data_IF_642414522076
#
_entry.id   IF_642414522076
#
_cell.length_a   1.000
_cell.length_b   1.000
_cell.length_c   1.000
_cell.angle_alpha   90.00
_cell.angle_beta   90.00
_cell.angle_gamma   90.00
#
_symmetry.space_group_name_H-M   'P 1'
#
loop_
_entity.id
_entity.type
_entity.pdbx_description
1 polymer ?
#
# COMPACT_ATOMS: atom_id res chain seq x y z
N UNK A 1 15.21 20.18 -5.42
CA UNK A 1 14.66 21.09 -4.51
C UNK A 1 13.61 21.82 -4.83
N UNK A 2 13.55 22.88 -5.93
CA UNK A 2 12.29 23.59 -5.97
C UNK A 2 11.41 22.84 -6.41
N UNK A 3 10.90 21.35 -7.37
CA UNK A 3 9.98 20.69 -7.32
C UNK A 3 9.77 20.29 -6.35
N UNK A 4 9.68 19.61 -4.85
CA UNK A 4 9.83 19.51 -3.81
C UNK A 4 8.75 20.39 -3.14
N UNK A 5 9.69 21.74 -3.20
CA UNK A 5 9.03 22.93 -2.52
C UNK A 5 7.66 23.50 -3.14
N UNK A 6 7.66 23.06 -4.41
CA UNK A 6 6.32 23.54 -5.20
C UNK A 6 4.88 22.33 -4.79
N UNK A 7 5.53 21.40 -4.70
CA UNK A 7 4.66 19.99 -4.23
C UNK A 7 4.47 20.36 -2.78
N UNK A 8 5.25 20.66 -2.03
CA UNK A 8 4.94 21.12 -0.90
C UNK A 8 3.85 22.17 -0.57
N UNK A 9 3.92 23.05 -1.09
CA UNK A 9 3.75 24.41 -1.08
C UNK A 9 1.97 24.16 -1.62
N UNK A 10 2.05 23.35 -2.68
CA UNK A 10 0.30 23.32 -3.41
C UNK A 10 0.24 21.87 -2.60
N UNK A 11 0.15 21.12 -1.93
CA UNK A 11 -0.58 20.25 -0.66
C UNK A 11 -0.58 20.95 0.46
N UNK A 12 0.02 21.98 0.93
CA UNK A 12 0.02 22.86 2.06
C UNK A 12 -1.59 23.50 2.19
N UNK A 13 -1.50 24.39 0.63
CA UNK A 13 -2.59 24.56 0.34
C UNK A 13 -4.06 24.26 0.16
N UNK A 14 -3.95 22.58 -0.48
CA UNK A 14 -4.79 21.98 -0.65
C UNK A 14 -5.04 21.42 0.62
N UNK A 15 -4.25 21.08 1.45
CA UNK A 15 -5.09 20.28 2.99
C UNK A 15 -5.40 21.78 3.65
N UNK A 16 -5.07 22.91 3.77
CA UNK A 16 -5.85 24.39 4.19
C UNK A 16 -7.06 24.77 3.70
N UNK A 17 -7.16 24.09 2.16
CA UNK A 17 -8.39 24.70 1.54
C UNK A 17 -9.15 23.63 1.05
N UNK A 18 -9.05 22.19 1.89
CA UNK A 18 -10.44 21.34 1.90
C UNK A 18 -10.58 21.03 3.58
N UNK A 19 -12.02 20.72 3.69
CA UNK A 19 -12.37 20.57 5.09
C UNK A 19 -11.68 19.99 5.70
N UNK A 20 -12.01 20.04 7.12
CA UNK A 20 -11.45 19.56 8.19
C UNK A 20 -11.28 17.86 8.42
N UNK A 21 -12.55 17.20 8.08
CA UNK A 21 -13.00 16.44 7.31
C UNK A 21 -12.30 15.51 6.69
N UNK A 22 -11.67 15.77 5.70
CA UNK A 22 -11.09 15.91 4.30
C UNK A 22 -9.13 15.83 4.33
N UNK A 23 -9.21 17.08 5.53
CA UNK A 23 -7.65 17.45 5.28
C UNK A 23 -6.40 16.16 5.06
N UNK A 24 -6.86 14.98 6.30
CA UNK A 24 -6.09 14.22 6.67
C UNK A 24 -5.85 13.41 5.47
N UNK A 25 -6.96 13.20 4.66
CA UNK A 25 -7.02 12.37 3.52
C UNK A 25 -5.82 12.78 2.35
N UNK A 26 -6.03 14.06 1.47
CA UNK A 26 -5.55 14.79 1.31
C UNK A 26 -4.00 15.25 1.50
N UNK A 27 -3.83 15.07 2.69
CA UNK A 27 -2.37 15.19 3.13
C UNK A 27 -1.41 13.77 3.32
N UNK A 28 -2.37 12.65 3.14
CA UNK A 28 -2.05 11.28 2.94
C UNK A 28 -1.43 11.14 1.45
N UNK A 29 -2.66 11.87 0.81
CA UNK A 29 -2.29 11.52 -0.66
C UNK A 29 -0.84 12.91 -1.34
N UNK A 30 -0.76 13.61 -1.01
CA UNK A 30 0.26 14.44 -1.11
C UNK A 30 1.68 14.15 -0.25
N UNK A 31 1.83 13.26 0.52
CA UNK A 31 2.69 12.59 0.87
C UNK A 31 3.18 11.44 0.29
N UNK A 32 2.27 10.29 -0.45
CA UNK A 32 2.32 9.16 -1.28
C UNK A 32 2.87 10.22 -2.50
N UNK A 33 2.34 11.02 -2.77
CA UNK A 33 3.07 11.51 -4.32
C UNK A 33 4.16 11.22 -3.98
N UNK A 34 4.44 12.43 -3.04
CA UNK A 34 5.57 12.54 -2.88
C UNK A 34 6.95 11.42 -2.65
N UNK A 35 6.31 10.53 -1.89
CA UNK A 35 7.19 9.31 -1.92
C UNK A 35 7.12 8.34 -3.17
N UNK A 36 6.01 8.48 -4.03
CA UNK A 36 7.04 7.97 -5.53
C UNK A 36 7.98 8.98 -6.12
N UNK A 37 7.86 10.30 -5.98
CA UNK A 37 8.22 11.07 -6.74
C UNK A 37 9.99 11.76 -6.36
N UNK A 38 10.05 11.33 -5.31
CA UNK A 38 11.52 11.75 -4.48
C UNK A 38 11.52 10.11 -3.73
N UNK A 39 12.27 9.01 -4.27
CA UNK A 39 12.79 7.79 -3.90
C UNK A 39 13.98 8.01 -2.90
N UNK A 40 14.40 7.04 -2.34
CA UNK A 40 15.24 7.05 -0.97
C UNK A 40 16.53 6.93 -1.30
N UNK A 41 17.03 6.34 -2.65
CA UNK A 41 18.08 5.77 -2.57
C UNK A 41 19.25 6.37 -4.29
N UNK A 42 18.52 7.35 -4.42
CA UNK A 42 18.85 7.84 -5.98
C UNK A 42 19.16 9.09 -6.00
N UNK A 43 18.23 10.34 -5.27
CA UNK A 43 18.15 11.22 -5.06
C UNK A 43 19.32 11.91 -4.14
N UNK A 44 19.75 13.04 -4.19
CA UNK A 44 20.68 13.94 -3.11
C UNK A 44 20.27 14.11 -1.79
N UNK A 45 20.55 13.86 -1.02
CA UNK A 45 20.39 13.37 0.41
C UNK A 45 19.68 14.49 0.92
N UNK A 46 20.01 15.72 0.78
CA UNK A 46 19.20 16.75 1.06
C UNK A 46 17.84 16.90 0.38
N UNK A 47 17.74 16.88 -1.13
CA UNK A 47 16.24 16.66 -1.84
C UNK A 47 15.49 15.24 -0.93
N UNK A 48 16.07 14.57 -0.51
CA UNK A 48 15.30 13.11 0.38
C UNK A 48 14.98 13.71 1.80
N UNK A 49 15.49 14.21 2.04
CA UNK A 49 15.16 14.83 3.81
C UNK A 49 14.48 16.06 3.19
N UNK A 50 14.45 16.73 2.82
CA UNK A 50 13.67 18.04 2.12
C UNK A 50 12.11 17.14 1.70
N UNK A 51 11.88 16.45 0.97
CA UNK A 51 10.81 15.66 0.54
C UNK A 51 10.38 14.56 1.88
N UNK A 52 11.05 14.01 2.97
CA UNK A 52 10.28 13.52 4.38
C UNK A 52 10.17 14.75 4.89
N UNK A 53 10.47 15.30 5.13
CA UNK A 53 10.16 16.57 5.75
C UNK A 53 9.02 17.50 5.61
N UNK A 54 8.81 17.36 4.24
CA UNK A 54 7.87 18.17 3.60
C UNK A 54 6.51 17.17 3.88
N UNK A 55 6.76 15.91 3.72
CA UNK A 55 5.71 15.21 3.71
C UNK A 55 5.39 14.79 5.47
N UNK A 56 6.48 14.70 6.26
CA UNK A 56 5.83 15.09 7.75
C UNK A 56 4.86 16.01 7.95
N UNK A 57 5.52 17.66 7.18
CA UNK A 57 4.85 18.51 7.69
C UNK A 57 3.29 18.34 7.39
N UNK A 58 3.41 18.17 5.91
CA UNK A 58 2.10 17.96 5.54
C UNK A 58 0.96 16.44 6.40
N UNK A 59 1.62 15.61 6.21
CA UNK A 59 0.47 14.80 7.26
C UNK A 59 0.39 15.28 9.06
N UNK A 60 1.26 16.06 9.49
CA UNK A 60 1.12 16.65 10.59
C UNK A 60 -0.01 17.85 10.62
N UNK A 61 0.18 18.87 9.85
CA UNK A 61 -1.27 19.83 9.26
C UNK A 61 -2.72 19.08 9.55
N UNK A 62 -2.59 17.96 8.35
CA UNK A 62 -3.53 16.77 8.03
C UNK A 62 -4.20 16.40 9.15
N UNK A 63 -3.50 16.10 9.93
CA UNK A 63 -3.51 14.93 11.08
C UNK A 63 -4.15 16.02 12.16
N UNK A 64 -3.92 17.17 12.51
CA UNK A 64 -4.30 18.33 13.17
C UNK A 64 -5.79 18.55 12.83
N UNK A 65 -5.22 18.71 11.80
CA UNK A 65 -7.13 19.33 11.33
C UNK A 65 -8.39 18.04 11.10
N UNK A 66 -7.84 16.72 11.53
CA UNK A 66 -8.59 15.41 11.05
C UNK A 66 -8.99 15.25 12.03
N UNK A 67 -8.15 15.79 13.49
CA UNK A 67 -8.32 15.15 15.19
C UNK A 67 -9.70 14.83 15.29
N UNK A 68 -10.76 15.91 15.20
CA UNK A 68 -11.84 15.17 15.69
C UNK A 68 -12.51 14.33 15.04
N UNK A 69 -11.87 13.83 13.73
CA UNK A 69 -12.51 12.59 13.04
C UNK A 69 -12.06 11.65 13.09
N UNK A 70 -10.50 11.04 13.69
CA UNK A 70 -9.44 10.06 14.04
C UNK A 70 -10.14 9.14 14.74
N UNK A 71 -10.33 7.92 14.54
CA UNK A 71 -10.56 6.62 15.21
C UNK A 71 -9.86 6.12 15.49
N UNK A 72 -8.70 6.32 16.44
CA UNK A 72 -7.41 5.15 17.06
C UNK A 72 -7.95 3.81 17.11
N UNK A 73 -9.14 3.35 17.03
CA UNK A 73 -9.20 2.03 17.25
C UNK A 73 -9.61 1.37 16.03
N UNK A 74 -9.41 1.89 14.89
CA UNK A 74 -9.08 1.92 13.13
C UNK A 74 -7.60 1.45 12.63
N UNK A 75 -6.71 2.55 13.67
CA UNK A 75 -5.50 1.84 13.64
C UNK A 75 -4.87 0.47 13.56
N UNK A 76 -4.11 -0.01 12.95
CA UNK A 76 -3.37 -1.21 12.76
C UNK A 76 -2.05 -1.01 14.08
N UNK A 77 -1.96 -1.51 15.37
CA UNK A 77 -1.46 -1.07 16.28
C UNK A 77 -0.25 -2.00 15.73
N UNK A 78 0.02 -3.25 15.37
CA UNK A 78 1.23 -3.68 15.03
C UNK A 78 2.25 -3.28 13.70
N UNK A 79 1.30 -2.76 13.53
CA UNK A 79 2.18 -1.81 12.25
C UNK A 79 3.11 -0.55 12.96
N UNK A 80 2.01 0.03 13.45
CA UNK A 80 2.70 1.14 14.71
C UNK A 80 3.97 0.76 15.50
N UNK A 81 3.67 -0.83 15.95
CA UNK A 81 4.48 -1.43 16.74
C UNK A 81 6.33 -1.62 15.72
N UNK A 82 5.28 -2.05 14.75
CA UNK A 82 6.60 -2.24 13.67
C UNK A 82 7.46 -1.01 13.31
N UNK A 83 6.85 0.08 12.69
CA UNK A 83 7.48 1.10 12.05
C UNK A 83 8.56 1.87 13.41
N UNK A 84 7.60 1.75 14.73
CA UNK A 84 8.29 2.78 15.66
C UNK A 84 9.75 1.35 16.24
N UNK A 85 9.80 0.57 16.45
CA UNK A 85 10.72 -0.28 16.37
C UNK A 85 11.57 -0.43 15.15
N UNK A 86 11.46 -0.79 14.06
CA UNK A 86 12.30 -0.17 13.34
C UNK A 86 12.57 0.95 12.88
N UNK A 87 12.25 2.12 13.64
CA UNK A 87 12.87 3.28 13.71
C UNK A 87 13.68 3.75 14.67
N UNK A 88 13.61 2.64 15.79
CA UNK A 88 14.27 3.01 17.04
C UNK A 88 15.75 2.01 16.42
N UNK A 89 15.56 0.88 15.87
CA UNK A 89 16.63 0.00 15.84
C UNK A 89 17.56 1.20 14.71
N UNK A 90 16.90 1.53 13.87
CA UNK A 90 17.70 2.15 12.94
C UNK A 90 18.40 3.94 13.32
N UNK A 91 17.93 3.90 14.43
CA UNK A 91 18.54 5.00 15.26
C UNK A 91 19.51 4.48 16.02
N UNK A 92 19.86 3.46 16.39
CA UNK A 92 20.53 3.17 17.31
C UNK A 92 22.00 2.75 16.48
N UNK A 93 21.41 2.43 15.47
CA UNK A 93 22.99 2.33 14.65
C UNK A 93 23.47 3.28 13.75
N UNK A 94 22.68 4.40 13.66
CA UNK A 94 22.98 5.55 12.58
C UNK A 94 23.62 7.13 13.52
N UNK A 95 24.51 7.44 12.48
CA UNK A 95 25.29 8.65 13.47
C UNK A 95 23.94 10.07 13.22
N UNK A 96 24.24 11.00 13.78
CA UNK A 96 23.99 12.48 13.51
C UNK A 96 24.26 13.01 12.74
N UNK A 97 23.92 13.56 11.62
CA UNK A 97 22.37 13.84 11.73
C UNK A 97 21.33 13.20 10.91
N UNK A 98 22.17 11.81 10.55
CA UNK A 98 20.93 10.82 10.04
C UNK A 98 19.68 10.28 11.08
N UNK A 99 20.19 10.20 11.98
CA UNK A 99 18.98 10.03 12.83
C UNK A 99 17.76 10.70 12.69
N UNK A 100 17.65 12.54 12.73
CA UNK A 100 16.77 13.00 12.01
C UNK A 100 15.85 12.67 11.07
N UNK A 101 16.06 12.55 9.76
CA UNK A 101 15.61 11.88 8.64
C UNK A 101 14.78 10.55 9.19
N UNK A 102 15.67 9.71 9.65
CA UNK A 102 15.00 8.19 10.16
C UNK A 102 13.88 8.50 11.33
N UNK A 103 13.66 9.46 12.07
CA UNK A 103 12.78 9.87 12.90
C UNK A 103 11.78 10.38 12.23
N UNK A 104 11.89 11.38 11.24
CA UNK A 104 10.91 11.95 10.57
C UNK A 104 10.38 11.10 9.58
N UNK A 105 10.98 10.59 9.24
CA UNK A 105 10.58 9.18 8.52
C UNK A 105 9.26 8.15 9.13
N UNK A 106 9.94 7.71 10.30
CA UNK A 106 9.18 6.73 11.19
C UNK A 106 7.72 7.45 11.70
N UNK A 107 7.82 9.06 11.91
CA UNK A 107 6.81 9.62 12.56
C UNK A 107 6.26 10.05 11.83
N UNK A 108 6.27 9.87 10.40
CA UNK A 108 5.37 10.11 8.66
C UNK A 108 4.67 9.69 8.82
N UNK A 109 5.53 8.18 8.72
CA UNK A 109 4.72 6.73 8.37
C UNK A 109 3.85 6.29 9.54
N UNK A 110 4.29 6.79 10.42
CA UNK A 110 2.81 6.25 11.91
C UNK A 110 1.80 6.86 11.40
N UNK A 111 2.33 8.60 11.61
CA UNK A 111 0.67 9.63 11.03
C UNK A 111 0.23 9.02 9.65
N UNK A 112 1.17 8.18 8.80
CA UNK A 112 0.17 8.04 7.51
C UNK A 112 -0.37 6.66 7.58
N UNK A 113 -0.16 5.88 8.43
CA UNK A 113 -0.87 4.30 8.78
C UNK A 113 -1.89 4.97 10.10
N UNK A 114 -1.74 5.91 10.92
CA UNK A 114 -3.37 6.58 11.21
C UNK A 114 -4.47 6.77 10.22
N UNK A 115 -3.99 7.88 9.10
CA UNK A 115 -4.45 8.36 8.06
C UNK A 115 -5.32 7.23 7.71
N UNK A 116 -4.51 6.68 7.25
CA UNK A 116 -4.99 5.79 6.05
C UNK A 116 -5.45 4.44 6.52
N UNK A 117 -5.87 4.17 7.93
CA UNK A 117 -6.91 3.29 8.45
C UNK A 117 -8.25 4.14 8.38
N UNK A 118 -8.51 5.45 8.07
CA UNK A 118 -9.66 6.08 8.32
C UNK A 118 -10.46 6.01 7.10
N UNK A 119 -11.99 5.93 7.22
CA UNK A 119 -12.77 5.90 5.90
C UNK A 119 -12.83 7.35 6.33
N UNK A 120 -12.08 7.91 4.84
CA UNK A 120 -12.51 9.03 4.58
C UNK A 120 -13.92 8.79 3.37
N UNK A 121 -14.81 10.34 3.37
CA UNK A 121 -15.86 10.58 3.00
C UNK A 121 -15.77 11.78 2.07
N UNK A 122 -16.53 11.91 0.84
CA UNK A 122 -16.41 13.90 -0.01
C UNK A 122 -18.13 14.31 0.80
N UNK A 123 -18.27 15.24 0.08
CA UNK A 123 -19.28 16.19 0.51
C UNK A 123 -20.51 15.29 0.40
N UNK A 124 -20.93 14.33 -0.61
CA UNK A 124 -22.06 13.88 -1.18
C UNK A 124 -22.10 12.58 -0.15
N UNK A 125 -21.33 11.85 0.86
CA UNK A 125 -21.52 10.92 1.29
C UNK A 125 -20.82 9.84 0.97
N UNK A 126 -19.54 9.87 -0.18
CA UNK A 126 -19.03 8.75 -1.07
C UNK A 126 -17.97 8.67 -0.63
N UNK A 127 -17.89 7.09 0.15
CA UNK A 127 -16.03 6.67 0.25
C UNK A 127 -15.19 7.28 -0.59
N UNK A 128 -14.42 8.31 0.07
CA UNK A 128 -13.21 8.55 -0.49
C UNK A 128 -12.25 7.24 -0.16
N UNK A 129 -11.36 6.77 -1.27
CA UNK A 129 -10.06 5.99 -1.24
C UNK A 129 -8.79 6.64 -1.58
N UNK A 130 -8.22 6.31 -0.85
CA UNK A 130 -6.25 6.83 -1.10
C UNK A 130 -5.57 6.76 -2.56
N UNK A 131 -5.66 5.19 -2.64
CA UNK A 131 -4.62 4.33 -3.72
C UNK A 131 -5.80 4.93 -4.68
N UNK A 132 -6.83 5.21 -5.02
CA UNK A 132 -8.15 4.64 -5.99
C UNK A 132 -8.20 6.08 -6.79
N UNK A 133 -7.61 7.42 -6.09
CA UNK A 133 -7.83 8.75 -6.54
C UNK A 133 -6.15 8.94 -6.94
N UNK A 134 -5.02 8.54 -6.03
CA UNK A 134 -3.72 9.11 -6.51
C UNK A 134 -2.89 7.91 -7.60
N UNK A 135 -3.16 6.85 -7.42
CA UNK A 135 -2.33 5.99 -8.23
C UNK A 135 -2.52 6.04 -9.61
N UNK A 136 -3.99 6.10 -10.13
CA UNK A 136 -4.12 6.31 -12.02
C UNK A 136 -3.40 7.23 -11.97
N UNK A 137 -3.24 8.66 -11.79
CA UNK A 137 -2.91 9.91 -11.88
C UNK A 137 -0.84 9.75 -12.14
N UNK A 138 -0.56 8.70 -10.89
CA UNK A 138 0.55 8.96 -10.77
C UNK A 138 1.31 7.84 -11.76
N UNK A 139 0.47 7.11 -12.35
CA UNK A 139 0.89 5.67 -13.18
C UNK A 139 1.06 6.52 -14.68
N UNK A 140 0.01 7.59 -14.82
CA UNK A 140 0.41 8.02 -16.08
C UNK A 140 1.13 9.18 -15.82
N UNK A 141 1.46 9.58 -14.84
CA UNK A 141 2.96 10.36 -15.20
C UNK A 141 4.15 9.41 -15.21
N UNK A 142 4.26 8.10 -14.47
CA UNK A 142 5.26 7.80 -14.73
C UNK A 142 5.68 7.05 -16.13
N UNK A 143 4.27 6.90 -16.46
CA UNK A 143 4.39 6.48 -17.76
C UNK A 143 5.20 7.47 -18.35
N UNK A 144 4.76 8.61 -19.02
CA UNK A 144 5.09 9.57 -19.55
C UNK A 144 6.62 9.93 -19.27
N UNK A 145 7.16 9.75 -17.73
CA UNK A 145 8.61 9.72 -17.88
C UNK A 145 9.08 8.43 -18.33
N UNK A 146 8.92 7.40 -17.63
CA UNK A 146 9.56 6.07 -18.57
C UNK A 146 9.22 5.99 -20.28
N UNK A 147 7.99 6.94 -20.91
CA UNK A 147 8.39 6.86 -22.46
C UNK A 147 9.38 7.89 -23.07
N UNK A 148 9.60 9.03 -22.12
CA UNK A 148 11.38 9.67 -22.32
C UNK A 148 12.08 9.10 -21.82
N UNK A 149 11.98 8.15 -21.15
CA UNK A 149 13.39 7.35 -21.12
C UNK A 149 13.81 6.27 -22.06
N UNK A 150 12.90 5.20 -22.47
CA UNK A 150 13.11 4.80 -23.44
C UNK A 150 13.07 5.19 -24.96
N UNK A 151 12.11 5.70 -25.30
CA UNK A 151 11.84 6.14 -26.23
C UNK A 151 13.00 7.48 -27.32
N UNK A 152 13.46 8.35 -25.84
CA UNK A 152 14.08 9.51 -26.25
C UNK A 152 15.52 9.39 -25.78
N UNK A 153 15.93 8.32 -24.78
CA UNK A 153 16.68 8.25 -24.59
C UNK A 153 17.15 9.35 -23.37
N UNK A 154 16.52 9.59 -22.32
CA UNK A 154 16.24 10.98 -21.64
C UNK A 154 16.67 9.95 -20.62
N UNK A 155 17.71 11.14 -19.87
CA UNK A 155 18.63 10.50 -18.73
C UNK A 155 17.61 10.34 -17.33
N UNK A 156 17.53 9.21 -16.00
CA UNK A 156 16.05 8.96 -15.37
C UNK A 156 16.17 10.35 -14.46
N UNK A 157 15.36 10.63 -13.68
CA UNK A 157 15.35 11.69 -13.30
C UNK A 157 16.23 11.45 -12.44
N UNK A 158 16.37 10.89 -11.51
CA UNK A 158 16.90 10.02 -10.48
C UNK A 158 18.24 9.11 -10.47
N UNK A 159 19.31 9.54 -11.76
CA UNK A 159 20.22 8.39 -11.63
C UNK A 159 20.61 7.38 -10.71
N UNK A 160 21.38 6.52 -10.76
CA UNK A 160 22.09 5.59 -9.80
C UNK A 160 23.36 5.80 -9.56
N UNK A 161 23.74 5.74 -8.65
CA UNK A 161 25.48 6.30 -7.85
C UNK A 161 26.53 5.51 -8.92
N UNK A 162 25.84 4.27 -9.26
CA UNK A 162 26.91 3.16 -9.61
C UNK A 162 27.38 3.33 -10.88
N UNK A 163 27.14 4.28 -12.24
CA UNK A 163 27.32 4.47 -13.52
C UNK A 163 26.22 3.40 -14.28
N UNK A 164 25.63 3.49 -13.59
CA UNK A 164 24.06 2.57 -14.65
C UNK A 164 23.39 3.34 -14.75
N UNK A 165 23.32 4.55 -15.05
CA UNK A 165 22.55 5.66 -15.56
C UNK A 165 22.07 5.69 -16.84
N UNK A 166 23.25 5.27 -17.89
CA UNK A 166 22.66 5.07 -19.07
C UNK A 166 21.53 3.88 -19.60
N UNK A 167 20.28 4.11 -19.75
CA UNK A 167 19.23 3.37 -20.52
C UNK A 167 19.80 2.19 -20.90
N UNK A 168 20.99 2.61 -21.81
CA UNK A 168 21.71 1.46 -22.64
C UNK A 168 22.13 -0.44 -21.74
N UNK A 169 22.93 0.33 -20.40
CA UNK A 169 23.55 -1.09 -19.33
C UNK A 169 22.25 -1.39 -18.66
N UNK A 170 20.65 -0.98 -18.83
CA UNK A 170 20.13 -1.68 -17.73
C UNK A 170 19.10 -2.96 -18.85
N UNK A 171 19.75 -3.63 -19.18
CA UNK A 171 19.30 -4.78 -19.90
C UNK A 171 17.28 -5.15 -19.76
N UNK A 172 16.51 -5.06 -20.43
CA UNK A 172 15.15 -5.59 -20.21
C UNK A 172 15.29 -7.15 -20.89
N UNK A 173 14.70 -7.96 -19.50
CA UNK A 173 14.53 -9.01 -20.02
C UNK A 173 13.19 -9.29 -20.44
N UNK A 174 12.15 -8.89 -20.35
CA UNK A 174 10.57 -8.64 -20.98
C UNK A 174 10.59 -8.36 -22.43
N UNK A 175 11.17 -7.64 -23.18
CA UNK A 175 10.88 -6.81 -23.94
C UNK A 175 13.02 -6.52 -24.46
N UNK A 176 13.15 -7.36 -24.89
CA UNK A 176 14.79 -7.06 -25.55
C UNK A 176 14.60 -5.80 -26.50
N UNK A 177 14.29 -5.91 -26.94
CA UNK A 177 14.09 -4.89 -28.06
C UNK A 177 14.37 -3.46 -27.81
N UNK A 178 13.88 -2.88 -26.39
CA UNK A 178 13.64 -1.87 -25.87
C UNK A 178 15.70 -1.64 -25.37
N UNK A 179 15.54 -0.17 -25.45
CA UNK A 179 17.27 0.32 -25.47
C UNK A 179 17.53 -0.04 -24.09
N UNK A 180 16.70 -0.31 -23.23
CA UNK A 180 16.71 -0.61 -21.58
C UNK A 180 15.33 -0.86 -20.50
N UNK A 181 15.73 -0.40 -19.59
CA UNK A 181 14.31 -0.74 -18.57
C UNK A 181 13.96 0.59 -17.81
N UNK A 182 13.20 1.14 -18.02
CA UNK A 182 12.73 2.37 -17.20
C UNK A 182 13.07 2.63 -15.82
N UNK A 183 12.92 3.53 -15.50
CA UNK A 183 13.02 3.93 -13.82
C UNK A 183 12.31 5.18 -13.11
N UNK A 184 11.35 5.86 -14.49
CA UNK A 184 11.07 6.74 -14.44
C UNK A 184 10.97 7.91 -13.14
N UNK A 185 10.39 8.25 -12.03
CA UNK A 185 10.75 8.69 -11.33
C UNK A 185 11.05 8.05 -9.86
N UNK A 186 11.09 7.09 -10.18
CA UNK A 186 10.66 5.75 -8.89
C UNK A 186 12.85 5.44 -8.71
N UNK A 187 13.58 6.28 -8.98
CA UNK A 187 14.92 6.03 -8.99
C UNK A 187 15.13 4.51 -9.26
N UNK A 188 14.40 3.01 -9.63
CA UNK A 188 15.45 2.03 -9.90
C UNK A 188 13.97 1.13 -10.32
N UNK A 189 13.56 0.40 -11.57
CA UNK A 189 13.03 -0.46 -12.31
C UNK A 189 12.30 -0.86 -11.40
N UNK A 190 12.25 -1.86 -10.45
CA UNK A 190 11.71 -2.79 -9.34
C UNK A 190 10.54 -2.08 -8.84
N UNK A 191 10.84 -0.85 -8.37
CA UNK A 191 9.63 0.14 -7.43
C UNK A 191 8.97 0.76 -8.59
N UNK A 192 9.39 1.03 -10.02
CA UNK A 192 8.47 1.37 -11.22
C UNK A 192 7.48 0.18 -10.85
N UNK A 193 8.08 -1.26 -11.29
CA UNK A 193 7.19 -2.43 -11.53
C UNK A 193 5.85 -2.56 -10.51
N UNK A 194 6.40 -2.39 -9.27
CA UNK A 194 5.71 -2.75 -8.21
C UNK A 194 4.71 -1.54 -7.92
N UNK A 195 5.04 -0.18 -8.49
CA UNK A 195 3.79 0.55 -8.61
C UNK A 195 2.50 0.25 -9.70
N UNK A 196 3.31 0.40 -10.98
CA UNK A 196 2.21 -0.44 -11.65
C UNK A 196 1.60 -1.89 -11.48
N UNK A 197 2.30 -2.75 -11.06
CA UNK A 197 1.13 -3.33 -10.44
C UNK A 197 0.21 -3.20 -9.55
N UNK A 198 0.35 -2.20 -8.83
CA UNK A 198 -0.74 -1.71 -7.55
C UNK A 198 -1.50 -1.22 -8.96
N UNK A 199 -1.03 -0.29 -9.74
CA UNK A 199 -1.66 0.51 -10.74
C UNK A 199 -3.02 -0.35 -11.38
N UNK A 200 -2.30 -1.53 -11.91
CA UNK A 200 -3.04 -2.10 -12.51
C UNK A 200 -4.20 -2.98 -12.00
N UNK A 201 -4.19 -3.67 -10.91
CA UNK A 201 -4.96 -3.77 -9.53
C UNK A 201 -6.10 -2.94 -9.36
N UNK A 202 -5.46 -1.56 -8.74
CA UNK A 202 -6.64 -0.49 -8.61
C UNK A 202 -7.67 -0.03 -9.61
N UNK A 203 -6.57 0.11 -11.01
CA UNK A 203 -7.93 0.23 -11.92
C UNK A 203 -8.74 -1.02 -12.10
N UNK A 204 -8.10 -1.93 -12.11
CA UNK A 204 -9.55 -3.39 -12.99
C UNK A 204 -10.13 -3.49 -11.23
N UNK A 205 -10.20 -2.69 -10.19
CA UNK A 205 -11.40 -2.49 -9.59
C UNK A 205 -11.87 -1.81 -9.58
N UNK A 206 -11.70 -0.46 -10.39
CA UNK A 206 -12.23 0.53 -10.13
C UNK A 206 -13.34 0.50 -11.97
N UNK A 207 -12.74 -0.11 -12.76
CA UNK A 207 -13.84 -0.75 -14.13
C UNK A 207 -14.41 -1.57 -13.39
N UNK A 208 -14.37 -2.78 -12.44
CA UNK A 208 -15.65 -4.02 -12.24
C UNK A 208 -16.46 -2.80 -10.97
N UNK A 209 -15.72 -2.27 -10.27
CA UNK A 209 -17.31 -1.82 -8.80
C UNK A 209 -17.75 -0.47 -9.15
N UNK A 210 -16.62 -0.11 -10.06
CA UNK A 210 -17.59 1.57 -10.49
C UNK A 210 -17.90 1.94 -11.72
N UNK A 211 -17.59 0.92 -12.86
CA UNK A 211 -17.93 1.06 -14.23
C UNK A 211 -16.80 2.28 -14.48
N UNK A 212 -16.06 2.68 -14.44
CA UNK A 212 -15.13 3.44 -14.64
C UNK A 212 -14.31 3.24 -16.11
N UNK A 213 -14.67 3.13 -16.90
CA UNK A 213 -13.85 2.62 -18.62
C UNK A 213 -13.10 3.21 -19.00
N UNK A 214 -12.61 4.37 -18.46
CA UNK A 214 -11.00 5.10 -18.43
C UNK A 214 -10.17 4.37 -17.34
N UNK A 215 -10.29 3.23 -16.70
CA UNK A 215 -9.52 2.91 -15.51
C UNK A 215 -8.93 1.52 -16.63
N UNK A 216 -9.73 1.19 -17.24
CA UNK A 216 -9.07 0.18 -18.46
C UNK A 216 -7.76 0.47 -19.51
N UNK A 217 -7.85 1.79 -19.92
CA UNK A 217 -6.88 2.43 -20.72
C UNK A 217 -5.61 2.42 -19.19
N UNK A 218 -5.98 2.68 -17.97
CA UNK A 218 -4.89 3.62 -16.94
C UNK A 218 -4.10 2.25 -17.21
N UNK A 219 -5.12 1.23 -16.87
CA UNK A 219 -4.41 -0.44 -16.72
C UNK A 219 -3.54 -0.94 -17.82
N UNK A 220 -3.84 -0.74 -19.27
CA UNK A 220 -3.56 -1.09 -20.11
C UNK A 220 -1.85 -0.39 -20.18
N UNK A 221 -1.86 1.60 -19.54
CA UNK A 221 -0.44 2.21 -19.28
C UNK A 221 0.17 1.27 -17.91
N UNK A 222 -0.21 0.90 -17.08
CA UNK A 222 0.18 0.15 -16.05
C UNK A 222 1.12 -1.17 -16.51
N UNK A 223 0.27 -1.98 -17.28
CA UNK A 223 0.95 -3.21 -17.92
C UNK A 223 1.95 -2.95 -18.93
N UNK A 224 2.13 -1.84 -19.67
CA UNK A 224 3.16 -1.27 -20.57
C UNK A 224 3.99 -0.76 -19.36
N UNK A 225 4.10 -0.18 -18.54
CA UNK A 225 4.88 0.08 -17.42
C UNK A 225 5.45 -0.92 -17.13
N UNK A 226 5.31 -2.26 -16.97
CA UNK A 226 5.47 -3.50 -16.05
C UNK A 226 6.62 -4.28 -17.49
N UNK A 227 6.03 -3.53 -18.43
CA UNK A 227 7.10 -4.22 -19.74
C UNK A 227 8.33 -3.28 -19.80
N UNK A 228 8.02 -1.51 -19.93
CA UNK A 228 9.05 -0.75 -19.45
C UNK A 228 9.86 -0.82 -18.58
N UNK A 229 9.64 -1.53 -17.33
CA UNK A 229 10.68 -1.37 -16.26
C UNK A 229 11.28 -2.94 -15.97
N UNK A 230 10.80 -3.67 -17.19
CA UNK A 230 11.27 -5.10 -17.14
C UNK A 230 11.68 -5.87 -15.89
N UNK A 231 10.14 -5.94 -15.04
CA UNK A 231 10.38 -6.24 -13.92
C UNK A 231 9.34 -7.49 -13.58
N UNK A 232 9.58 -9.02 -13.78
CA UNK A 232 9.22 -10.11 -13.99
C UNK A 232 8.27 -9.96 -12.92
N UNK A 233 8.98 -9.65 -11.64
CA UNK A 233 8.36 -9.85 -10.59
C UNK A 233 6.62 -9.58 -10.28
N UNK A 234 6.84 -8.21 -10.73
CA UNK A 234 5.82 -7.10 -10.55
C UNK A 234 4.84 -7.98 -11.99
N UNK A 235 5.14 -8.40 -13.06
CA UNK A 235 3.68 -9.54 -13.90
C UNK A 235 3.16 -10.37 -12.81
N UNK A 236 4.02 -11.52 -12.24
CA UNK A 236 3.50 -12.63 -11.50
C UNK A 236 2.82 -11.69 -10.26
N UNK A 237 3.05 -10.77 -9.50
CA UNK A 237 2.06 -9.82 -8.50
C UNK A 237 0.74 -9.45 -9.27
N UNK A 238 0.60 -8.93 -10.20
CA UNK A 238 -0.41 -8.49 -10.64
C UNK A 238 -1.27 -9.85 -11.05
N UNK A 239 -0.85 -10.58 -11.63
CA UNK A 239 -1.57 -11.83 -12.27
C UNK A 239 -2.07 -12.65 -11.27
N UNK A 240 -1.13 -12.78 -9.99
CA UNK A 240 -1.58 -13.36 -8.99
C UNK A 240 -2.74 -13.04 -8.35
N UNK A 241 -2.75 -11.12 -7.82
CA UNK A 241 -3.66 -10.56 -7.52
C UNK A 241 -5.18 -10.54 -8.26
N UNK A 242 -4.93 -10.67 -9.35
CA UNK A 242 -6.10 -10.62 -10.34
C UNK A 242 -6.59 -11.98 -10.54
N UNK A 243 -5.67 -13.31 -10.31
CA UNK A 243 -6.67 -14.63 -10.10
C UNK A 243 -6.99 -14.86 -9.04
N UNK A 244 -6.84 -14.02 -7.49
CA UNK A 244 -7.56 -14.34 -6.74
C UNK A 244 -8.39 -13.54 -6.34
N UNK A 245 -8.74 -12.29 -7.21
CA UNK A 245 -10.28 -11.51 -7.19
C UNK A 245 -11.02 -12.20 -8.16
N UNK A 246 -10.81 -12.87 -9.11
CA UNK A 246 -11.12 -13.41 -10.25
C UNK A 246 -11.93 -14.83 -9.05
N UNK A 247 -11.12 -15.64 -8.73
CA UNK A 247 -11.61 -16.76 -7.62
C UNK A 247 -12.19 -16.26 -6.34
N UNK A 248 -11.96 -15.10 -6.02
CA UNK A 248 -13.37 -14.28 -5.26
C UNK A 248 -14.34 -14.00 -5.62
N UNK A 249 -14.43 -13.43 -6.84
CA UNK A 249 -15.64 -13.00 -7.81
C UNK A 249 -16.48 -14.50 -8.15
N UNK A 250 -16.30 -15.40 -8.62
CA UNK A 250 -16.72 -16.49 -8.99
C UNK A 250 -16.74 -17.52 -7.81
N UNK A 251 -17.26 -17.18 -6.52
CA UNK A 251 -17.14 -17.83 -5.34
C UNK A 251 -16.53 -19.57 -5.37
N UNK A 252 -15.26 -19.09 -6.15
CA UNK A 252 -14.83 -20.51 -6.41
C UNK A 252 -13.24 -20.73 -4.82
N UNK A 253 -14.27 -21.15 -4.24
CA UNK A 253 -13.44 -21.62 -2.82
C UNK A 253 -12.51 -22.64 -3.17
N UNK A 254 -12.97 -23.65 -3.72
CA UNK A 254 -11.71 -24.29 -4.61
C UNK A 254 -9.97 -24.10 -5.73
N UNK A 255 -10.79 -23.18 -6.03
CA UNK A 255 -9.76 -22.28 -6.91
C UNK A 255 -8.96 -21.17 -6.01
N UNK A 256 -10.05 -20.78 -4.80
CA UNK A 256 -8.75 -19.78 -4.20
C UNK A 256 -7.70 -21.16 -3.30
N UNK A 257 -8.11 -21.67 -2.70
CA UNK A 257 -6.98 -23.46 -2.30
C UNK A 257 -5.98 -23.69 -3.26
N UNK A 258 -6.85 -24.26 -4.26
CA UNK A 258 -6.32 -24.97 -5.66
C UNK A 258 -4.97 -23.35 -6.20
N UNK A 259 -5.22 -22.08 -6.08
CA UNK A 259 -4.56 -21.20 -6.43
C UNK A 259 -3.34 -20.58 -5.35
N UNK A 260 -3.98 -20.94 -3.79
CA UNK A 260 -2.82 -20.72 -2.99
C UNK A 260 -1.83 -21.58 -2.98
N UNK A 261 -2.34 -22.60 -3.28
CA UNK A 261 -1.33 -24.01 -3.62
C UNK A 261 -0.80 -23.96 -4.46
N UNK A 262 -1.25 -23.46 -5.94
CA UNK A 262 -0.73 -23.34 -7.12
C UNK A 262 0.60 -21.92 -6.75
N UNK A 263 0.25 -21.34 -6.13
CA UNK A 263 1.18 -19.99 -5.80
C UNK A 263 2.57 -20.57 -4.75
N UNK A 264 2.12 -21.04 -4.09
CA UNK A 264 3.28 -22.26 -3.18
C UNK A 264 3.66 -22.76 -3.71
N UNK A 265 3.21 -23.87 -4.70
CA UNK A 265 3.57 -24.94 -5.58
C UNK A 265 4.83 -24.39 -6.57
N UNK A 266 4.19 -23.48 -6.87
CA UNK A 266 4.41 -22.52 -8.53
C UNK A 266 6.01 -21.69 -7.61
N UNK A 267 5.83 -21.22 -6.50
CA UNK A 267 6.96 -20.70 -5.35
C UNK A 267 8.37 -22.29 -5.35
N UNK A 268 7.49 -22.78 -5.18
CA UNK A 268 8.59 -24.06 -4.47
C UNK A 268 9.24 -25.12 -5.84
N UNK A 269 8.08 -24.90 -7.29
CA UNK A 269 8.38 -25.70 -8.18
C UNK A 269 9.32 -24.55 -8.83
N UNK A 270 9.29 -23.47 -9.28
CA UNK A 270 10.64 -21.98 -9.46
C UNK A 270 11.81 -22.50 -8.68
N UNK A 271 11.67 -22.88 -6.96
CA UNK A 271 12.69 -22.75 -6.32
C UNK A 271 13.12 -23.76 -6.10
N UNK A 272 12.79 -25.17 -6.40
CA UNK A 272 13.35 -26.47 -6.61
C UNK A 272 14.13 -26.73 -7.85
N UNK A 273 14.01 -25.75 -8.64
CA UNK A 273 14.78 -26.74 -9.79
C UNK A 273 14.16 -27.39 -10.72
N UNK A 274 12.55 -27.43 -10.22
CA UNK A 274 12.15 -28.33 -11.07
C UNK A 274 11.63 -27.73 -12.81
N UNK A 275 11.57 -26.38 -13.06
CA UNK A 275 11.72 -25.94 -14.33
C UNK A 275 12.90 -26.80 -15.16
N UNK A 276 13.91 -27.01 -14.56
CA UNK A 276 15.36 -27.68 -15.06
C UNK A 276 14.93 -29.39 -15.38
N UNK A 277 14.64 -29.73 -14.39
CA UNK A 277 14.54 -31.42 -14.95
C UNK A 277 13.27 -31.17 -15.86
N UNK A 278 12.47 -30.34 -16.33
CA UNK A 278 11.36 -30.29 -17.50
C UNK A 278 12.18 -29.86 -18.48
N UNK A 279 13.64 -29.45 -18.28
CA UNK A 279 13.66 -28.85 -19.90
C UNK A 279 13.84 -27.65 -20.29
N UNK A 280 13.43 -27.17 -19.71
CA UNK A 280 13.27 -25.14 -19.29
C UNK A 280 14.36 -24.54 -19.49
N UNK A 281 15.69 -25.20 -18.74
CA UNK A 281 17.07 -24.50 -18.27
C UNK A 281 17.33 -23.26 -19.21
N UNK A 282 16.87 -22.59 -19.94
CA UNK A 282 17.48 -21.17 -20.39
C UNK A 282 17.18 -20.61 -19.43
N UNK A 283 16.21 -20.37 -17.93
CA UNK A 283 15.97 -19.63 -17.08
C UNK A 283 17.26 -19.28 -16.02
N UNK A 284 18.25 -19.90 -15.75
CA UNK A 284 19.05 -20.61 -15.16
C UNK A 284 20.28 -19.34 -15.02
N UNK A 285 20.16 -18.77 -15.98
CA UNK A 285 21.38 -17.71 -16.44
C UNK A 285 21.19 -15.98 -16.09
N UNK A 286 20.37 -15.69 -14.97
CA UNK A 286 20.28 -14.38 -14.37
C UNK A 286 21.19 -14.40 -12.88
N UNK A 287 22.05 -13.36 -12.88
CA UNK A 287 22.46 -13.04 -12.02
C UNK A 287 21.95 -12.82 -10.65
N UNK A 288 20.71 -12.11 -10.54
CA UNK A 288 19.49 -12.29 -9.82
C UNK A 288 18.93 -13.27 -9.53
N UNK A 289 18.44 -14.05 -10.18
CA UNK A 289 18.05 -15.58 -9.44
C UNK A 289 18.99 -16.38 -8.56
N UNK A 290 20.13 -16.34 -9.30
CA UNK A 290 21.60 -17.21 -8.66
C UNK A 290 21.49 -15.90 -7.36
N UNK A 291 21.63 -15.17 -7.17
CA UNK A 291 21.86 -13.83 -5.78
C UNK A 291 20.97 -14.30 -4.84
N UNK A 292 19.02 -14.32 -5.14
CA UNK A 292 18.32 -14.43 -4.41
C UNK A 292 18.17 -16.08 -3.91
N UNK A 293 18.57 -17.13 -4.68
CA UNK A 293 18.66 -18.72 -4.56
C UNK A 293 19.98 -18.65 -3.04
N UNK A 294 21.36 -18.33 -3.48
CA UNK A 294 22.07 -17.92 -2.92
C UNK A 294 21.31 -17.28 -1.99
N UNK A 295 21.26 -16.36 -1.66
CA UNK A 295 20.66 -15.75 -0.19
C UNK A 295 19.33 -16.24 0.80
N UNK A 296 18.75 -17.11 0.52
CA UNK A 296 17.99 -18.27 0.86
C UNK A 296 18.73 -19.06 1.97
N UNK A 297 19.70 -18.76 1.41
CA UNK A 297 20.81 -20.36 2.33
C UNK A 297 21.53 -19.48 3.66
N UNK A 298 21.23 -18.63 3.74
CA UNK A 298 21.37 -17.48 5.11
C UNK A 298 19.96 -17.46 6.07
N UNK A 299 19.09 -18.59 5.77
CA UNK A 299 17.74 -18.63 6.67
C UNK A 299 18.17 -19.66 7.86
N UNK A 300 19.36 -20.42 7.96
CA UNK A 300 19.79 -21.31 9.25
C UNK A 300 20.45 -20.39 9.84
N UNK A 301 20.85 -19.30 9.55
CA UNK A 301 21.96 -18.61 9.62
C UNK A 301 21.24 -17.50 10.47
N UNK A 302 20.23 -17.47 10.28
CA UNK A 302 19.06 -16.39 10.86
C UNK A 302 18.61 -17.16 12.38
N UNK A 303 18.35 -18.00 12.51
CA UNK A 303 18.60 -18.56 13.74
C UNK A 303 19.67 -19.14 14.91
N UNK A 304 20.80 -19.82 14.13
CA UNK A 304 22.12 -20.03 14.32
C UNK A 304 23.01 -19.10 15.20
N UNK A 305 22.59 -17.59 14.43
CA UNK A 305 23.79 -16.26 14.69
C UNK A 305 24.09 -16.18 16.36
N UNK A 306 25.12 -17.03 16.59
CA UNK A 306 25.78 -16.94 17.95
C UNK A 306 25.23 -16.87 19.37
N UNK A 307 24.30 -15.21 19.49
CA UNK A 307 23.78 -15.36 20.39
C UNK A 307 22.42 -15.29 20.42
N UNK A 308 21.47 -15.52 21.58
CA UNK A 308 19.80 -15.20 21.52
C UNK A 308 19.58 -13.91 20.81
N UNK A 309 20.40 -12.49 21.71
CA UNK A 309 20.36 -11.17 21.43
C UNK A 309 20.11 -10.98 20.24
N UNK A 310 20.72 -11.39 19.05
CA UNK A 310 21.13 -11.50 17.91
C UNK A 310 20.16 -11.78 17.05
N UNK A 311 20.08 -13.39 17.54
CA UNK A 311 18.52 -13.81 16.72
C UNK A 311 17.53 -13.13 17.29
N UNK A 312 17.03 -12.80 18.48
CA UNK A 312 15.79 -12.19 18.75
C UNK A 312 15.34 -10.42 18.09
N UNK A 313 16.91 -10.02 18.36
CA UNK A 313 16.63 -7.82 17.61
C UNK A 313 17.57 -8.22 16.47
N UNK A 314 17.89 -9.22 16.13
CA UNK A 314 19.29 -8.55 14.85
C UNK A 314 19.82 -7.94 14.76
N UNK A 315 20.79 -8.01 13.79
CA UNK A 315 22.25 -7.13 13.82
C UNK A 315 22.63 -5.59 13.06
N UNK A 316 21.44 -5.61 13.13
CA UNK A 316 21.10 -4.16 12.53
C UNK A 316 21.36 -4.17 10.56
N UNK A 317 20.78 -3.04 10.29
CA UNK A 317 20.75 -2.70 8.71
C UNK A 317 22.18 -2.76 8.40
N UNK A 318 23.44 -1.98 9.18
CA UNK A 318 24.42 -1.71 8.83
C UNK A 318 25.37 -3.25 8.81
N UNK A 319 24.67 -3.82 8.99
CA UNK A 319 25.38 -5.48 9.20
C UNK A 319 25.74 -6.19 7.77
N UNK A 320 24.48 -6.00 6.73
CA UNK A 320 23.79 -6.54 5.47
C UNK A 320 24.89 -7.24 4.25
N UNK A 321 25.89 -5.70 4.48
CA UNK A 321 26.64 -6.29 3.59
C UNK A 321 27.68 -7.12 4.10
N UNK A 322 28.49 -7.00 5.02
CA UNK A 322 29.28 -7.56 5.97
C UNK A 322 28.96 -9.03 6.17
N UNK A 323 27.70 -9.43 6.31
CA UNK A 323 26.70 -10.61 6.00
C UNK A 323 26.80 -11.64 4.82
N UNK A 324 26.63 -10.50 3.52
CA UNK A 324 26.91 -11.35 2.33
C UNK A 324 28.30 -11.55 1.90
N UNK A 325 29.01 -10.88 2.33
CA UNK A 325 30.81 -11.43 1.76
C UNK A 325 31.03 -12.44 2.95
N UNK A 326 30.77 -12.44 4.25
CA UNK A 326 30.84 -13.47 4.95
C UNK A 326 30.54 -14.96 5.03
N UNK A 327 29.67 -15.00 4.18
CA UNK A 327 28.93 -16.70 4.11
C UNK A 327 29.39 -16.41 2.64
N UNK A 328 30.10 -15.82 1.74
CA UNK A 328 29.92 -15.78 0.23
C UNK A 328 28.95 -16.20 -0.50
N UNK A 329 27.83 -15.75 -0.02
CA UNK A 329 26.49 -16.01 -0.88
C UNK A 329 25.84 -14.42 -1.67
N UNK A 330 25.81 -14.72 -3.10
CA UNK A 330 25.31 -14.44 -3.81
C UNK A 330 26.03 -14.34 -5.10
N UNK A 331 26.01 -13.20 -6.05
CA UNK A 331 26.64 -12.59 -7.12
C UNK A 331 27.78 -11.83 -7.14
N UNK A 332 28.65 -11.84 -6.91
CA UNK A 332 29.89 -10.61 -6.67
C UNK A 332 29.40 -9.56 -7.17
N UNK A 333 29.45 -8.67 -6.16
CA UNK A 333 29.37 -7.14 -6.41
C UNK A 333 28.04 -6.94 -6.02
N UNK A 334 27.13 -7.68 -6.00
CA UNK A 334 25.55 -7.28 -5.16
C UNK A 334 25.40 -7.61 -3.61
N UNK A 335 25.35 -6.26 -3.02
CA UNK A 335 25.20 -6.51 -1.75
C UNK A 335 24.07 -5.94 -0.90
N UNK A 336 23.34 -6.65 -1.71
CA UNK A 336 21.77 -6.76 -1.14
C UNK A 336 21.48 -7.83 -1.03
N UNK A 337 20.04 -8.23 0.01
CA UNK A 337 19.57 -9.17 0.20
C UNK A 337 18.71 -9.70 -0.72
N UNK A 338 18.32 -8.56 -1.88
CA UNK A 338 16.64 -8.49 -2.05
C UNK A 338 15.34 -9.75 -1.87
N UNK A 339 14.99 -9.81 -0.71
CA UNK A 339 14.73 -10.65 -0.25
C UNK A 339 14.06 -9.75 1.24
N UNK A 340 12.94 -9.33 1.46
CA UNK A 340 12.52 -8.19 2.37
C UNK A 340 12.34 -8.97 3.76
N UNK A 341 11.72 -10.12 3.62
CA UNK A 341 11.64 -11.08 4.84
C UNK A 341 12.69 -11.20 5.78
N UNK A 342 13.68 -11.85 4.86
CA UNK A 342 14.93 -12.04 5.03
C UNK A 342 16.17 -10.78 6.02
N UNK A 343 16.02 -9.84 5.15
CA UNK A 343 16.56 -8.71 5.44
C UNK A 343 16.03 -7.85 6.42
N UNK A 344 14.96 -7.95 6.73
CA UNK A 344 14.33 -7.44 8.09
C UNK A 344 14.64 -8.49 9.11
N UNK A 345 14.49 -9.67 8.78
CA UNK A 345 14.88 -10.68 10.10
C UNK A 345 16.50 -10.63 10.39
N UNK A 346 17.13 -10.12 9.24
CA UNK A 346 18.52 -10.19 9.62
C UNK A 346 18.61 -8.71 10.34
N UNK A 347 18.12 -7.65 9.86
CA UNK A 347 18.40 -6.14 10.90
C UNK A 347 18.02 -6.45 11.76
N UNK A 348 16.34 -6.63 11.73
CA UNK A 348 15.71 -6.51 13.47
C UNK A 348 15.23 -7.93 13.74
N UNK A 349 15.86 -8.96 13.50
CA UNK A 349 15.52 -10.00 13.95
C UNK A 349 13.95 -10.66 14.11
N UNK A 350 13.81 -11.45 14.88
CA UNK A 350 12.95 -12.62 14.83
C UNK A 350 11.71 -11.51 15.69
N UNK A 351 12.14 -10.30 16.65
CA UNK A 351 10.74 -10.19 16.68
C UNK A 351 10.47 -8.40 15.51
N UNK A 352 11.12 -8.07 14.59
CA UNK A 352 10.68 -7.45 13.97
C UNK A 352 10.22 -7.87 12.95
N UNK A 353 10.70 -9.20 12.45
CA UNK A 353 9.97 -9.84 11.44
C UNK A 353 8.70 -10.71 11.94
N UNK A 354 8.50 -10.70 13.08
CA UNK A 354 7.09 -11.23 13.71
C UNK A 354 6.41 -9.64 13.93
N UNK A 355 6.30 -9.03 14.20
CA UNK A 355 5.86 -7.81 14.12
C UNK A 355 5.59 -6.98 12.56
N UNK A 356 6.45 -6.97 11.39
CA UNK A 356 6.14 -6.96 10.18
C UNK A 356 4.85 -8.42 10.05
N UNK A 357 4.99 -9.39 10.54
CA UNK A 357 4.05 -10.46 9.85
C UNK A 357 2.32 -10.06 10.44
N UNK A 358 2.78 -9.59 11.85
CA UNK A 358 1.54 -9.68 13.05
C UNK A 358 0.99 -8.50 11.85
N UNK A 359 1.59 -7.33 11.16
CA UNK A 359 0.74 -6.01 10.37
C UNK A 359 0.08 -6.89 9.45
N UNK A 360 0.84 -7.14 8.48
CA UNK A 360 0.52 -8.09 7.49
C UNK A 360 -0.93 -8.99 7.80
N UNK A 361 -1.03 -9.83 8.58
CA UNK A 361 -1.84 -10.05 9.05
C UNK A 361 -2.99 -10.03 9.36
N UNK A 362 -2.65 -8.85 10.38
CA UNK A 362 -4.16 -8.16 10.89
C UNK A 362 -4.43 -7.36 9.75
N UNK A 363 -3.54 -6.38 8.91
CA UNK A 363 -4.49 -5.89 7.76
C UNK A 363 -5.23 -6.90 6.47
N UNK A 364 -4.63 -7.78 6.29
CA UNK A 364 -4.77 -9.01 5.90
C UNK A 364 -6.92 -9.44 6.23
N UNK A 365 -7.14 -9.67 7.27
CA UNK A 365 -8.20 -9.81 8.17
C UNK A 365 -8.89 -8.99 8.53
N UNK A 366 -8.78 -7.28 8.08
CA UNK A 366 -9.04 -6.19 8.24
C UNK A 366 -9.70 -5.84 6.68
N UNK A 367 -8.94 -5.98 5.88
CA UNK A 367 -9.18 -5.64 4.21
C UNK A 367 -10.19 -5.96 3.77
N UNK A 368 -10.96 -5.51 2.81
CA UNK A 368 -11.84 -5.88 1.84
C UNK A 368 -10.84 -6.64 0.34
N UNK A 369 -11.77 -7.00 -0.18
CA UNK A 369 -11.01 -7.79 -1.74
C UNK A 369 -9.91 -6.93 -2.13
N UNK A 370 -10.07 -5.64 -2.51
CA UNK A 370 -8.64 -4.69 -3.08
C UNK A 370 -7.66 -4.79 -1.93
N UNK A 371 -8.02 -4.55 -0.99
CA UNK A 371 -6.72 -4.90 0.14
C UNK A 371 -6.24 -5.81 0.03
N UNK A 372 -6.67 -6.83 0.40
CA UNK A 372 -6.26 -8.44 0.03
C UNK A 372 -4.96 -8.87 -1.36
N UNK A 373 -5.84 -8.34 -2.47
CA UNK A 373 -5.10 -8.22 -3.55
C UNK A 373 -4.31 -7.28 -3.50
N UNK A 374 -3.69 -6.09 -2.78
CA UNK A 374 -2.60 -5.27 -2.74
C UNK A 374 -1.85 -5.78 -1.64
N UNK A 375 -2.13 -6.74 -0.61
CA UNK A 375 -1.10 -7.38 0.05
C UNK A 375 -0.60 -8.52 -0.87
N UNK A 376 -1.56 -9.20 -1.80
CA UNK A 376 -0.63 -10.35 -2.40
C UNK A 376 0.54 -9.30 -3.25
N UNK A 377 0.12 -8.47 -4.11
CA UNK A 377 1.23 -7.84 -4.83
C UNK A 377 2.22 -7.27 -3.96
N UNK A 378 2.27 -6.95 -2.61
CA UNK A 378 3.49 -6.50 -1.92
C UNK A 378 3.88 -8.15 -0.92
N UNK A 379 3.72 -9.03 -1.02
CA UNK A 379 3.83 -10.18 -0.29
C UNK A 379 4.87 -10.78 -1.61
N UNK A 380 4.05 -10.61 -2.60
CA UNK A 380 5.16 -11.39 -4.15
C UNK A 380 6.36 -10.65 -3.97
N UNK A 381 6.27 -9.10 -3.64
CA UNK A 381 7.33 -8.55 -4.29
C UNK A 381 8.26 -8.39 -3.04
N UNK A 382 7.74 -8.67 -1.29
CA UNK A 382 9.08 -8.87 -0.55
C UNK A 382 9.56 -10.19 -0.74
N UNK A 383 9.51 -11.22 -1.39
CA UNK A 383 9.58 -12.40 -1.87
C UNK A 383 10.57 -12.32 -3.14
N UNK A 384 10.77 -11.35 -3.36
CA UNK A 384 11.56 -10.78 -4.47
C UNK A 384 12.83 -9.42 -4.51
N UNK A 385 12.00 -8.84 -3.54
CA UNK A 385 13.56 -7.73 -3.55
C UNK A 385 13.21 -7.11 -1.99
N UNK A 386 14.17 -6.26 -1.70
CA UNK A 386 14.20 -5.49 -0.45
C UNK A 386 13.43 -4.51 -0.43
N UNK A 387 12.18 -4.11 -0.47
CA UNK A 387 11.25 -3.47 -0.49
C UNK A 387 10.98 -2.55 0.26
N UNK A 388 11.19 -2.72 1.81
CA UNK A 388 11.20 -1.59 2.60
C UNK A 388 12.45 -0.85 3.04
N UNK A 389 13.25 -0.74 1.82
CA UNK A 389 14.56 -0.17 1.61
C UNK A 389 14.34 0.74 0.81
N UNK A 390 13.15 1.19 0.14
CA UNK A 390 12.80 2.50 -0.62
C UNK A 390 11.33 2.84 -0.25
N UNK A 391 11.50 4.32 -0.24
CA UNK A 391 10.38 4.71 0.57
C UNK A 391 8.98 4.17 0.15
N UNK A 392 8.94 4.09 -1.11
CA UNK A 392 8.12 3.53 -2.05
C UNK A 392 7.09 2.34 -1.62
N UNK A 393 8.27 1.51 -1.12
CA UNK A 393 7.65 0.16 -0.97
C UNK A 393 7.26 0.30 0.90
N UNK A 394 7.53 1.04 1.27
CA UNK A 394 7.28 1.27 2.97
C UNK A 394 5.98 1.84 2.99
N UNK A 395 5.88 3.04 2.18
CA UNK A 395 4.53 3.71 2.21
C UNK A 395 3.29 2.77 1.48
N UNK A 396 3.80 2.25 0.51
CA UNK A 396 2.40 1.15 -0.21
C UNK A 396 2.16 0.31 1.00
N UNK A 397 3.38 -0.45 1.98
CA UNK A 397 2.76 -1.74 2.79
C UNK A 397 2.12 -0.61 3.93
N UNK A 398 2.57 0.87 4.19
CA UNK A 398 1.70 1.34 5.20
C UNK A 398 0.45 1.28 5.12
N UNK A 399 0.17 2.27 3.91
CA UNK A 399 -1.52 2.47 3.04
C UNK A 399 -1.96 0.98 3.26
N UNK A 400 -1.52 0.25 2.50
CA UNK A 400 -2.40 -1.31 2.60
C UNK A 400 -2.83 -1.58 3.69
N UNK A 401 -1.77 -2.04 4.35
CA UNK A 401 -1.72 -2.80 6.01
C UNK A 401 -2.61 -2.12 6.75
N UNK A 402 -2.72 -0.34 6.63
CA UNK A 402 -3.87 0.46 7.19
C UNK A 402 -4.96 0.30 7.09
N UNK A 403 -5.13 0.09 5.69
CA UNK A 403 -6.75 -0.10 5.19
C UNK A 403 -7.39 -1.15 5.81
N UNK A 404 -8.87 -0.45 5.85
CA UNK A 404 -9.72 -1.15 6.44
C UNK A 404 -11.08 -1.44 5.66
N UNK A 405 -12.18 -1.81 5.80
CA UNK A 405 -13.29 -2.28 4.85
C UNK A 405 -13.73 -1.22 5.29
N UNK A 406 -14.56 -0.43 4.08
CA UNK A 406 -15.35 0.73 4.68
C UNK A 406 -16.72 0.30 5.40
N UNK A 407 -17.04 1.21 6.32
CA UNK A 407 -18.81 0.93 7.00
C UNK A 407 -19.81 0.40 5.94
N UNK A 408 -20.37 -0.40 6.14
CA UNK A 408 -21.18 -0.33 5.72
C UNK A 408 -22.86 0.61 6.04
N UNK A 409 -22.94 1.53 5.64
CA UNK A 409 -23.83 2.17 5.93
C UNK A 409 -25.14 1.71 6.23
N UNK A 410 -26.00 0.67 5.96
CA UNK A 410 -26.85 0.36 5.90
C UNK A 410 -26.95 -0.72 6.47
N UNK A 411 -25.46 -1.41 7.63
CA UNK A 411 -25.45 -2.70 8.29
C UNK A 411 -26.34 -2.32 9.47
N UNK A 412 -27.78 -2.91 9.84
CA UNK A 412 -28.66 -2.77 10.98
C UNK A 412 -28.22 -2.59 12.34
N UNK A 413 -27.17 -2.44 12.57
CA UNK A 413 -26.80 -2.91 14.03
C UNK A 413 -25.84 -1.93 14.87
N UNK A 414 -24.97 -0.88 13.59
CA UNK A 414 -23.78 -0.48 14.53
C UNK A 414 -24.38 1.61 14.19
N UNK A 415 -25.34 1.97 13.59
CA UNK A 415 -25.92 3.22 14.22
C UNK A 415 -26.33 3.15 15.98
N UNK A 416 -25.27 2.86 16.76
CA UNK A 416 -25.37 2.95 18.08
C UNK A 416 -25.43 3.71 18.74
N UNK A 417 -26.72 4.47 19.48
CA UNK A 417 -26.95 4.58 21.12
C UNK A 417 -26.14 5.86 21.64
N UNK A 418 -25.06 6.47 20.73
CA UNK A 418 -24.39 7.39 21.44
C UNK A 418 -25.40 8.98 21.23
N UNK A 419 -25.70 9.23 20.30
CA UNK A 419 -27.04 10.13 20.29
C UNK A 419 -28.30 10.05 21.29
N UNK A 420 -28.47 9.17 21.21
CA UNK A 420 -29.78 8.61 22.39
C UNK A 420 -29.59 8.33 23.53
N UNK A 421 -28.63 8.36 24.34
CA UNK A 421 -27.81 8.44 25.66
C UNK A 421 -27.49 10.10 25.99
N UNK A 422 -26.85 10.81 25.32
CA UNK A 422 -26.93 12.38 25.33
C UNK A 422 -28.23 12.97 25.19
N UNK A 423 -29.18 12.68 24.65
CA UNK A 423 -30.33 13.38 24.57
C UNK A 423 -30.97 12.77 25.87
N UNK A 424 -31.41 11.57 26.65
CA UNK A 424 -31.92 11.38 27.58
C UNK A 424 -31.05 11.89 28.64
N UNK A 425 -30.21 12.61 28.87
CA UNK A 425 -29.54 12.90 30.17
C UNK A 425 -29.89 14.67 29.86
N UNK A 426 -30.45 15.48 28.96
CA UNK A 426 -30.03 16.63 28.95
C UNK A 426 -31.91 17.16 29.01
N UNK A 427 -32.68 16.01 29.17
CA UNK A 427 -34.33 16.03 28.90
C UNK A 427 -34.98 15.59 30.09
N UNK A 428 -34.84 15.46 31.65
CA UNK A 428 -35.68 15.51 32.79
C UNK A 428 -35.37 16.65 33.57
N UNK A 429 -36.19 17.61 33.11
CA UNK A 429 -36.36 18.68 34.01
C UNK A 429 -37.92 18.29 34.97
N UNK A 430 -37.59 18.05 35.87
CA UNK A 430 -39.01 17.95 36.59
C UNK A 430 -39.72 18.51 36.89
N UNK A 431 -40.98 18.12 35.80
CA UNK A 431 -42.41 18.67 35.32
C UNK A 431 -42.94 19.89 36.71
N UNK A 432 -42.71 20.97 36.88
CA UNK A 432 -43.31 21.51 37.88
C UNK A 432 -44.90 21.60 37.48
N UNK A 433 -45.37 20.70 39.00
CA UNK A 433 -47.07 20.62 39.04
C UNK A 433 -47.55 22.09 38.97
N UNK A 434 -48.45 22.37 38.07
CA UNK A 434 -49.43 23.42 38.10
C UNK A 434 -50.62 22.43 37.39
N UNK A 435 -51.34 22.14 37.80
CA UNK A 435 -52.54 22.96 38.77
C UNK A 435 -54.23 22.85 38.03
N UNK A 436 -54.80 22.07 38.25
CA UNK A 436 -56.11 21.33 37.66
C UNK A 436 -56.74 22.43 36.57
N UNK A 437 -57.22 21.80 35.93
CA UNK A 437 -59.24 21.87 35.41
C UNK A 437 -59.24 20.46 34.71
N UNK A 438 -60.56 20.46 34.91
CA UNK A 438 -60.89 19.28 33.68
C UNK A 438 -62.45 19.82 32.97
N UNK A 439 -62.49 19.39 31.73
CA UNK A 439 -63.81 19.44 31.36
C UNK A 439 -64.07 18.80 29.75
N UNK A 440 -64.92 18.11 29.23
CA UNK A 440 -65.76 17.87 28.51
C UNK A 440 -65.28 16.54 27.23
N UNK A 441 -65.82 15.41 27.09
CA UNK A 441 -66.18 14.59 26.80
C UNK A 441 -67.03 15.32 25.27
N UNK A 442 -67.09 14.90 23.99
CA UNK A 442 -67.87 15.44 22.95
C UNK A 442 -66.84 15.24 21.92
N UNK A 443 -67.11 14.69 20.26
CA UNK A 443 -67.89 13.95 19.65
C UNK A 443 -67.74 13.24 18.91
N UNK A 444 -68.62 12.36 18.74
CA UNK A 444 -68.84 11.32 17.15
C UNK A 444 -67.61 11.08 16.08
N UNK A 445 -67.53 9.67 15.97
CA UNK A 445 -68.36 9.00 15.10
C UNK A 445 -68.80 9.23 13.31
N UNK A 446 -68.22 8.34 12.82
CA UNK A 446 -69.02 7.81 11.02
C UNK A 446 -68.21 8.15 10.09
N UNK A 447 -67.58 7.47 9.29
CA UNK A 447 -67.83 7.29 7.62
C UNK A 447 -66.53 6.98 7.26
N UNK A 448 -65.83 5.91 6.26
CA UNK A 448 -67.60 4.64 6.17
C UNK A 448 -66.01 4.18 5.25
N UNK A 449 -66.78 2.66 4.82
CA UNK A 449 -66.86 2.05 3.49
C UNK A 449 -65.75 2.09 2.39
N UNK A 450 -64.84 1.31 2.41
CA UNK A 450 -64.89 0.06 1.11
C UNK A 450 -65.29 0.80 -0.20
N UNK A 451 -64.08 0.05 -0.90
CA UNK A 451 -63.83 -0.02 -2.43
C UNK A 451 -63.10 -1.18 -3.00
N UNK A 452 -63.75 -2.09 -3.75
CA UNK A 452 -62.87 -3.81 -3.84
C UNK A 452 -61.92 -3.05 -5.25
N UNK A 453 -60.75 -3.76 -5.86
CA UNK A 453 -60.04 -4.06 -6.80
C UNK A 453 -61.18 -4.68 -8.39
N UNK A 454 -60.62 -4.67 -8.94
CA UNK A 454 -59.51 -5.09 -9.95
C UNK A 454 -59.10 -4.72 -11.36
N UNK A 455 -58.21 -4.39 -12.01
CA UNK A 455 -58.16 -5.33 -13.17
C UNK A 455 -56.40 -5.10 -13.13
N UNK A 456 -56.25 -6.50 -14.14
CA UNK A 456 -55.13 -6.92 -15.06
C UNK A 456 -54.47 -6.13 -16.44
N UNK A 457 -53.79 -6.04 -16.77
CA UNK A 457 -53.40 -5.58 -18.17
C UNK A 457 -52.04 -6.52 -18.57
N UNK A 458 -51.80 -7.72 -18.96
CA UNK A 458 -50.68 -8.08 -19.68
C UNK A 458 -50.58 -7.50 -20.91
N UNK A 459 -49.60 -7.27 -21.81
CA UNK A 459 -48.82 -6.59 -22.73
C UNK A 459 -48.00 -7.67 -23.20
N UNK A 460 -47.89 -8.36 -24.23
CA UNK A 460 -46.86 -9.26 -25.10
C UNK A 460 -45.59 -8.22 -25.61
N UNK A 461 -44.19 -8.97 -26.11
CA UNK A 461 -43.61 -9.33 -26.94
C UNK A 461 -43.35 -7.74 -27.53
N UNK A 462 -42.11 -7.47 -28.16
CA UNK A 462 -41.48 -7.00 -29.00
C UNK A 462 -40.14 -7.48 -28.93
#
# INVERSE_FOLDING_TARGET
MIFVTILFVAGVFAVLRTRARVSGYVAAVCALVLAVLVPSNTPPTSVVALATLASLLLLAIGSFRALPFIDFRRTNPWLILFISYVTVRSLVETDWPYGLVILSSGAGLSLLAVLAGQSWVDRRGRPLDLLLTAIPAVIVLQFLLAVAEVSFRAEAIWPMSVGWDHIESRVNTIAPWLVGRAMGSTGHPIPLGVLAAVGIVVCIWLFVERRLYWALAVAAVAGTLIVFSGTRSALIAAVLALVYFLATKLRLKTLLIGGAVAVAVSIAVYYSGLLENLGLGTVKETDSFTHRAGVLQLLPELVQRGSVLETLFGTGYGSIAEALQRFAVGVDGIDVFDQEFLRTGWATGLVGLGLLAAAVIVGWLRNDVLGRMLLIVMLVMFASWDALSWNLGFVLLVVVAARRRPLDPQAPGEVDIRTKRGRRALGRQPAQSSGDAPLSDQDELARGSAHAAPSAVPHELS
#
